data_IF_848488960854
#
_entry.id   IF_848488960854
#
_cell.length_a   1.000
_cell.length_b   1.000
_cell.length_c   1.000
_cell.angle_alpha   90.00
_cell.angle_beta   90.00
_cell.angle_gamma   90.00
#
_symmetry.space_group_name_H-M   'P 1'
#
loop_
_entity.id
_entity.type
_entity.pdbx_description
1 polymer ?
#
# COMPACT_ATOMS: atom_id res chain seq x y z
N UNK A 1 46.89 -66.77 -9.75
CA UNK A 1 45.67 -66.93 -10.26
C UNK A 1 45.06 -65.64 -10.21
N UNK A 2 44.78 -65.63 -11.54
CA UNK A 2 43.92 -64.66 -12.16
C UNK A 2 42.27 -65.15 -12.20
N UNK A 3 41.97 -64.40 -11.10
CA UNK A 3 40.32 -64.85 -10.96
C UNK A 3 39.43 -63.44 -12.06
N UNK A 4 39.20 -64.57 -13.25
CA UNK A 4 38.37 -63.75 -14.46
C UNK A 4 36.89 -63.28 -13.93
N UNK A 5 36.66 -62.63 -13.13
CA UNK A 5 34.83 -62.38 -12.99
C UNK A 5 34.17 -62.13 -13.79
N UNK A 6 33.13 -62.88 -14.55
CA UNK A 6 32.48 -62.82 -15.88
C UNK A 6 30.89 -62.69 -15.20
N UNK A 7 30.68 -60.90 -15.56
CA UNK A 7 29.49 -60.64 -15.09
C UNK A 7 28.80 -61.23 -15.56
N UNK A 8 27.52 -61.73 -14.89
CA UNK A 8 25.90 -62.21 -15.59
C UNK A 8 25.62 -61.20 -16.12
N UNK A 9 24.89 -61.81 -17.14
CA UNK A 9 23.90 -60.64 -18.30
C UNK A 9 23.06 -60.26 -17.53
N UNK A 10 22.47 -60.52 -16.06
CA UNK A 10 21.86 -59.53 -15.12
C UNK A 10 22.15 -58.57 -14.99
N UNK A 11 23.82 -58.80 -14.32
CA UNK A 11 24.60 -57.58 -13.69
C UNK A 11 24.95 -56.79 -14.96
N UNK A 12 25.01 -57.06 -16.06
CA UNK A 12 25.05 -56.26 -17.52
C UNK A 12 23.82 -55.41 -17.61
N UNK A 13 22.38 -56.09 -17.77
CA UNK A 13 21.12 -54.97 -17.87
C UNK A 13 21.24 -54.38 -16.50
N UNK A 14 21.20 -54.89 -15.23
CA UNK A 14 21.72 -53.77 -14.16
C UNK A 14 22.31 -52.36 -14.32
N UNK A 15 23.82 -52.74 -15.34
CA UNK A 15 24.32 -51.66 -15.54
C UNK A 15 24.14 -50.39 -16.52
N UNK A 16 23.51 -51.39 -17.55
CA UNK A 16 22.55 -50.60 -18.75
C UNK A 16 21.18 -49.76 -18.01
N UNK A 17 20.70 -50.63 -17.28
CA UNK A 17 19.48 -49.61 -17.07
C UNK A 17 20.08 -48.60 -16.00
N UNK A 18 20.92 -48.52 -14.92
CA UNK A 18 21.77 -47.59 -13.78
C UNK A 18 22.27 -46.53 -15.08
N UNK A 19 23.09 -46.82 -16.29
CA UNK A 19 23.63 -45.91 -17.26
C UNK A 19 22.47 -45.25 -17.88
N UNK A 20 21.38 -45.59 -18.07
CA UNK A 20 20.54 -44.97 -18.89
C UNK A 20 19.32 -44.13 -17.68
N UNK A 21 19.74 -44.67 -16.71
CA UNK A 21 18.94 -44.07 -15.39
C UNK A 21 19.46 -42.77 -15.39
N UNK A 22 20.39 -42.28 -15.37
CA UNK A 22 21.65 -41.15 -14.91
C UNK A 22 21.75 -40.46 -16.02
N UNK A 23 21.71 -41.18 -18.15
CA UNK A 23 21.71 -40.28 -19.00
C UNK A 23 20.18 -39.08 -18.66
N UNK A 24 18.64 -39.96 -18.42
CA UNK A 24 17.84 -39.41 -18.23
C UNK A 24 17.85 -38.21 -17.09
N UNK A 25 18.68 -38.35 -15.66
CA UNK A 25 18.80 -37.53 -15.06
C UNK A 25 19.57 -36.39 -15.15
N UNK A 26 20.62 -36.66 -16.62
CA UNK A 26 21.62 -35.44 -16.90
C UNK A 26 20.79 -34.49 -17.47
N UNK A 27 19.88 -35.46 -18.31
CA UNK A 27 19.29 -34.92 -19.65
C UNK A 27 18.64 -33.26 -18.95
N UNK A 28 17.72 -34.26 -17.36
CA UNK A 28 16.82 -33.00 -17.03
C UNK A 28 17.04 -32.06 -16.54
N UNK A 29 18.54 -31.58 -15.94
CA UNK A 29 19.29 -31.13 -15.02
C UNK A 29 19.90 -29.81 -16.21
N UNK A 30 20.22 -30.88 -17.34
CA UNK A 30 20.66 -29.66 -18.79
C UNK A 30 19.85 -29.08 -19.20
N UNK A 31 18.58 -29.69 -19.30
CA UNK A 31 17.04 -28.86 -19.64
C UNK A 31 17.11 -27.61 -18.54
N UNK A 32 16.53 -27.94 -17.22
CA UNK A 32 16.52 -26.99 -16.08
C UNK A 32 17.84 -25.95 -16.02
N UNK A 33 19.07 -26.21 -16.39
CA UNK A 33 20.33 -25.26 -16.32
C UNK A 33 19.84 -24.06 -18.10
N UNK A 34 19.46 -25.22 -19.19
CA UNK A 34 19.45 -23.98 -19.91
C UNK A 34 18.23 -23.28 -19.75
N UNK A 35 17.31 -23.52 -19.27
CA UNK A 35 16.07 -22.78 -18.51
C UNK A 35 16.71 -21.35 -17.67
N UNK A 36 17.10 -21.59 -16.79
CA UNK A 36 17.70 -20.69 -16.14
C UNK A 36 18.54 -19.79 -16.65
N UNK A 37 19.41 -20.51 -17.41
CA UNK A 37 20.79 -19.35 -17.95
C UNK A 37 19.90 -18.58 -19.20
N UNK A 38 18.97 -19.11 -19.30
CA UNK A 38 18.32 -18.30 -21.00
C UNK A 38 17.21 -17.29 -19.91
N UNK A 39 16.86 -17.64 -19.20
CA UNK A 39 16.11 -16.58 -17.92
C UNK A 39 17.01 -15.69 -17.55
N UNK A 40 17.77 -16.06 -17.16
CA UNK A 40 18.76 -15.12 -16.40
C UNK A 40 19.80 -13.86 -17.57
N UNK A 41 19.84 -14.64 -18.79
CA UNK A 41 20.38 -13.60 -19.93
C UNK A 41 19.58 -12.31 -20.09
N UNK A 42 18.04 -12.84 -20.51
CA UNK A 42 17.15 -11.99 -20.46
C UNK A 42 16.57 -11.18 -19.37
N UNK A 43 17.06 -11.31 -18.48
CA UNK A 43 17.32 -10.56 -17.20
C UNK A 43 18.14 -9.28 -17.17
N UNK A 44 19.33 -9.85 -17.83
CA UNK A 44 20.49 -8.77 -17.42
C UNK A 44 20.27 -7.65 -19.27
N UNK A 45 19.51 -8.23 -20.05
CA UNK A 45 19.25 -7.86 -21.88
C UNK A 45 18.66 -6.85 -21.52
N UNK A 46 18.85 -5.42 -21.97
CA UNK A 46 18.41 -4.49 -22.43
C UNK A 46 17.83 -3.55 -20.94
N UNK A 47 17.13 -2.28 -20.97
CA UNK A 47 16.22 -1.92 -19.62
C UNK A 47 14.97 -2.20 -20.07
N UNK A 48 14.14 -2.36 -18.91
CA UNK A 48 12.62 -2.92 -18.96
C UNK A 48 12.48 -1.95 -17.71
N UNK A 49 11.35 -0.79 -17.85
CA UNK A 49 11.11 0.16 -16.59
C UNK A 49 9.53 -0.36 -16.93
N UNK A 50 8.79 -0.32 -15.82
CA UNK A 50 7.26 -0.37 -15.79
C UNK A 50 7.58 1.40 -15.00
N UNK A 51 6.01 1.79 -14.87
CA UNK A 51 5.91 3.06 -14.53
C UNK A 51 4.81 3.52 -14.28
N UNK A 52 4.01 4.69 -13.28
CA UNK A 52 3.14 5.16 -13.17
C UNK A 52 2.81 6.42 -13.09
N UNK A 53 2.07 7.25 -13.54
CA UNK A 53 2.15 8.45 -13.42
C UNK A 53 0.79 9.09 -12.62
N UNK A 54 0.93 9.96 -11.91
CA UNK A 54 -0.68 10.55 -11.30
C UNK A 54 -0.96 11.94 -11.58
N UNK A 55 -1.68 12.60 -12.40
CA UNK A 55 -1.98 13.81 -12.81
C UNK A 55 -3.02 13.99 -11.58
N UNK A 56 -2.54 15.35 -11.48
CA UNK A 56 -3.33 16.28 -10.39
C UNK A 56 -4.19 17.57 -11.31
N UNK A 57 -5.25 17.77 -11.14
CA UNK A 57 -6.66 18.38 -12.01
C UNK A 57 -6.05 19.92 -10.82
N UNK A 58 -5.93 21.27 -11.95
CA UNK A 58 -5.92 22.67 -11.39
C UNK A 58 -6.80 22.52 -9.77
N UNK A 59 -5.68 22.94 -9.30
CA UNK A 59 -6.24 22.93 -7.60
C UNK A 59 -5.96 24.76 -7.26
N UNK A 60 -6.31 24.99 -6.16
CA UNK A 60 -5.95 26.47 -5.67
C UNK A 60 -5.04 27.02 -5.70
N UNK A 61 -3.69 25.96 -5.84
CA UNK A 61 -2.19 26.73 -6.35
C UNK A 61 -2.25 26.66 -7.49
N UNK A 62 -2.83 26.08 -8.52
CA UNK A 62 -2.53 25.92 -10.24
C UNK A 62 -3.65 25.72 -11.03
N UNK A 63 -3.62 27.10 -11.62
CA UNK A 63 -4.64 26.40 -12.73
C UNK A 63 -4.26 25.47 -13.86
N UNK A 64 -3.10 25.18 -13.80
CA UNK A 64 -2.43 24.01 -15.09
C UNK A 64 -2.90 22.83 -14.23
N UNK A 65 -3.06 21.70 -15.33
CA UNK A 65 -2.81 20.05 -14.70
C UNK A 65 -1.28 19.61 -15.17
N UNK A 66 -0.70 19.03 -13.70
CA UNK A 66 0.60 18.78 -13.57
C UNK A 66 0.48 17.28 -13.19
N UNK A 67 1.77 16.54 -13.64
CA UNK A 67 2.14 15.50 -13.25
C UNK A 67 2.74 15.68 -11.46
N UNK A 68 2.07 15.32 -10.63
CA UNK A 68 2.42 15.16 -9.28
C UNK A 68 3.32 14.36 -9.00
N UNK A 69 2.74 12.92 -9.34
CA UNK A 69 3.82 11.79 -8.72
C UNK A 69 4.20 10.90 -10.49
N UNK A 70 5.27 10.28 -10.25
CA UNK A 70 6.26 9.32 -10.73
C UNK A 70 6.74 8.44 -10.39
N UNK A 71 6.03 6.76 -10.85
CA UNK A 71 6.95 5.68 -9.86
C UNK A 71 7.48 5.16 -11.25
N UNK A 72 8.43 4.68 -10.68
CA UNK A 72 9.07 3.77 -11.65
C UNK A 72 9.43 2.50 -11.06
N UNK A 73 9.80 1.58 -11.97
CA UNK A 73 9.91 0.29 -11.19
C UNK A 73 11.14 -0.50 -12.59
N UNK A 74 12.31 -0.52 -11.93
CA UNK A 74 13.41 -1.39 -13.04
C UNK A 74 13.01 -2.83 -12.68
N UNK A 75 12.97 -3.90 -13.94
CA UNK A 75 12.79 -5.14 -13.54
C UNK A 75 13.81 -5.82 -14.26
N UNK A 76 15.12 -5.19 -14.15
CA UNK A 76 16.16 -5.87 -15.20
C UNK A 76 17.38 -6.10 -14.10
N UNK A 77 17.90 -7.38 -14.04
CA UNK A 77 19.31 -7.39 -13.29
C UNK A 77 20.43 -6.85 -13.94
N UNK A 78 20.07 -5.06 -13.91
CA UNK A 78 21.10 -4.44 -14.29
C UNK A 78 20.14 -2.85 -14.15
N UNK A 79 21.48 -1.84 -13.42
CA UNK A 79 21.22 -0.63 -13.32
C UNK A 79 20.49 -0.04 -14.26
N UNK A 80 19.79 1.00 -14.12
CA UNK A 80 19.49 2.26 -15.61
C UNK A 80 19.83 3.74 -14.87
N UNK A 81 20.78 4.03 -15.49
CA UNK A 81 21.07 5.52 -15.45
C UNK A 81 20.04 6.67 -15.71
N UNK A 82 19.41 7.01 -15.41
CA UNK A 82 18.37 7.99 -15.75
C UNK A 82 18.83 9.42 -15.67
N UNK A 83 18.90 10.35 -16.54
CA UNK A 83 19.24 12.19 -16.90
C UNK A 83 17.72 12.71 -16.95
N UNK A 84 17.18 12.23 -17.46
CA UNK A 84 15.91 13.32 -17.65
C UNK A 84 14.44 12.15 -17.51
N UNK A 85 13.55 12.58 -17.09
CA UNK A 85 12.17 12.40 -17.03
C UNK A 85 11.38 13.06 -18.04
N UNK A 86 10.49 12.50 -18.88
CA UNK A 86 9.61 13.15 -19.57
C UNK A 86 8.21 12.52 -19.66
N UNK A 87 7.14 13.39 -20.05
CA UNK A 87 5.93 13.21 -19.90
C UNK A 87 5.65 13.42 -21.82
N UNK A 88 5.48 12.56 -22.41
CA UNK A 88 4.89 12.59 -23.83
C UNK A 88 3.68 12.62 -24.06
N UNK A 89 2.64 13.55 -24.42
CA UNK A 89 1.51 13.90 -24.21
C UNK A 89 1.23 13.31 -25.88
N UNK A 90 1.72 14.01 -26.60
CA UNK A 90 1.61 13.77 -28.39
C UNK A 90 2.56 13.35 -29.32
N UNK A 91 2.64 12.37 -30.26
CA UNK A 91 3.88 12.93 -31.01
C UNK A 91 4.94 14.36 -31.34
N UNK A 92 4.84 15.19 -30.97
CA UNK A 92 4.97 16.87 -31.04
C UNK A 92 5.34 17.29 -30.31
N UNK A 93 4.28 16.81 -28.61
CA UNK A 93 4.14 17.58 -27.17
C UNK A 93 5.08 16.75 -26.25
N UNK A 94 5.80 17.09 -26.09
CA UNK A 94 6.52 16.24 -24.58
C UNK A 94 6.72 17.42 -23.27
N UNK A 95 6.96 17.27 -22.07
CA UNK A 95 6.66 17.63 -21.15
C UNK A 95 7.88 17.27 -20.29
N UNK A 96 9.17 18.03 -20.28
CA UNK A 96 10.06 17.52 -19.11
C UNK A 96 9.49 17.76 -17.80
N UNK A 97 9.58 16.65 -16.84
CA UNK A 97 9.14 16.60 -15.58
C UNK A 97 10.16 16.96 -14.61
N UNK A 98 11.60 15.97 -14.98
CA UNK A 98 12.99 16.30 -13.82
C UNK A 98 14.16 16.50 -15.22
N UNK A 99 15.12 16.82 -14.74
CA UNK A 99 16.19 17.08 -15.11
C UNK A 99 17.35 16.53 -14.15
N UNK A 100 18.14 15.71 -15.04
CA UNK A 100 19.39 15.16 -13.87
C UNK A 100 20.32 14.91 -15.02
N UNK A 101 21.02 15.60 -15.09
CA UNK A 101 21.57 16.20 -16.30
C UNK A 101 23.36 16.09 -15.46
N UNK A 102 22.95 16.46 -14.24
CA UNK A 102 24.07 17.15 -13.67
C UNK A 102 24.58 15.89 -12.55
N UNK A 103 23.31 15.31 -12.35
CA UNK A 103 23.74 15.00 -10.85
C UNK A 103 22.16 13.47 -11.18
N UNK A 104 22.87 12.25 -11.79
CA UNK A 104 22.31 11.17 -12.84
C UNK A 104 21.62 10.40 -12.04
N UNK A 105 19.82 10.29 -11.78
CA UNK A 105 19.10 9.31 -10.70
C UNK A 105 19.52 7.70 -11.27
N UNK A 106 20.38 6.94 -10.77
CA UNK A 106 20.46 5.41 -11.29
C UNK A 106 19.44 4.41 -9.95
N UNK A 107 18.39 3.92 -11.07
CA UNK A 107 17.42 2.61 -10.84
C UNK A 107 18.27 1.68 -10.66
N UNK A 108 18.78 0.81 -9.05
CA UNK A 108 19.71 -0.27 -8.97
C UNK A 108 18.40 -1.58 -9.63
N UNK A 109 18.75 -2.75 -10.18
CA UNK A 109 18.24 -3.79 -10.45
C UNK A 109 16.63 -3.76 -8.85
N UNK A 110 15.70 -4.14 -9.99
CA UNK A 110 14.80 -4.43 -9.35
C UNK A 110 14.25 -3.34 -7.89
N UNK A 111 14.99 -2.09 -8.09
CA UNK A 111 13.93 -1.13 -7.00
C UNK A 111 13.19 0.03 -7.74
N UNK A 112 12.35 0.63 -6.77
CA UNK A 112 11.29 1.05 -7.38
C UNK A 112 11.77 2.57 -7.05
N UNK A 113 11.99 3.56 -7.58
CA UNK A 113 12.31 4.61 -7.31
C UNK A 113 10.58 5.93 -7.28
N UNK A 114 10.54 6.77 -6.73
CA UNK A 114 9.18 7.42 -6.38
C UNK A 114 9.49 8.79 -6.48
N UNK A 115 9.28 9.80 -7.23
CA UNK A 115 9.59 11.56 -7.33
C UNK A 115 8.07 11.84 -7.49
N UNK A 116 7.98 12.91 -6.91
CA UNK A 116 6.75 13.96 -6.37
C UNK A 116 7.50 15.20 -6.37
N UNK A 117 6.24 15.87 -7.08
CA UNK A 117 6.58 17.18 -7.96
C UNK A 117 5.43 18.46 -7.57
N UNK A 118 5.78 19.20 -7.00
CA UNK A 118 5.17 20.75 -6.73
C UNK A 118 4.23 21.19 -7.70
N UNK A 119 3.21 21.76 -7.49
CA UNK A 119 2.17 22.50 -8.44
C UNK A 119 3.37 23.60 -9.27
N UNK A 120 3.17 23.31 -10.62
CA UNK A 120 3.66 24.13 -11.87
C UNK A 120 3.08 25.76 -12.16
N UNK A 121 3.74 26.67 -12.03
CA UNK A 121 3.09 28.05 -12.35
C UNK A 121 2.63 28.11 -13.67
N UNK A 122 3.31 27.52 -14.75
CA UNK A 122 3.07 27.45 -16.34
C UNK A 122 3.48 26.57 -17.08
N UNK A 123 3.06 26.47 -17.64
CA UNK A 123 4.02 25.62 -18.70
C UNK A 123 4.25 26.62 -20.19
N UNK A 124 5.96 26.46 -20.18
CA UNK A 124 6.04 27.39 -21.62
C UNK A 124 7.27 26.97 -22.54
N UNK A 125 7.50 27.45 -23.47
CA UNK A 125 8.23 26.80 -24.75
C UNK A 125 8.95 28.38 -25.62
N UNK A 126 10.11 28.36 -25.15
CA UNK A 126 10.50 29.46 -25.19
C UNK A 126 10.06 30.91 -24.71
N UNK A 127 10.14 32.20 -25.08
CA UNK A 127 9.34 32.67 -24.09
C UNK A 127 7.71 32.93 -24.15
N UNK A 128 7.00 31.78 -24.55
CA UNK A 128 5.67 32.09 -24.86
C UNK A 128 4.96 30.86 -23.46
N UNK A 129 4.02 31.03 -22.97
CA UNK A 129 3.11 30.45 -22.21
C UNK A 129 2.47 29.64 -22.95
N UNK A 130 2.03 28.67 -22.75
CA UNK A 130 1.07 27.63 -23.24
C UNK A 130 0.33 26.71 -22.37
N UNK A 131 -1.17 26.80 -22.69
CA UNK A 131 -2.16 25.49 -22.33
C UNK A 131 -2.14 24.53 -22.43
N UNK A 132 -1.83 23.30 -21.67
CA UNK A 132 -1.55 22.27 -22.22
C UNK A 132 -2.78 21.48 -21.74
N UNK A 133 -3.50 21.87 -20.73
CA UNK A 133 -4.95 21.30 -20.04
C UNK A 133 -5.64 20.36 -21.21
N UNK A 134 -5.81 20.90 -22.41
CA UNK A 134 -6.53 19.92 -23.36
C UNK A 134 -5.62 19.25 -24.28
N UNK A 135 -4.30 19.27 -24.11
CA UNK A 135 -3.52 18.05 -24.81
C UNK A 135 -3.20 16.88 -23.25
N UNK A 136 -3.26 17.11 -22.19
CA UNK A 136 -3.32 16.01 -21.23
C UNK A 136 -4.77 15.34 -20.88
N UNK A 137 -5.46 15.44 -21.10
CA UNK A 137 -7.37 15.67 -21.18
C UNK A 137 -7.67 14.91 -22.02
N UNK A 138 -6.73 15.05 -23.34
CA UNK A 138 -7.06 14.14 -24.14
C UNK A 138 -7.25 12.48 -24.53
N UNK A 139 -8.22 11.65 -24.15
CA UNK A 139 -8.02 10.47 -24.39
C UNK A 139 -7.97 9.63 -25.48
N UNK A 140 -7.64 10.17 -26.87
CA UNK A 140 -7.29 9.54 -27.72
C UNK A 140 -6.12 9.44 -27.96
N UNK A 141 -5.03 10.31 -27.36
CA UNK A 141 -3.63 10.11 -26.93
C UNK A 141 -3.56 9.43 -25.97
N UNK A 142 -2.68 8.75 -25.93
CA UNK A 142 -2.09 7.90 -25.04
C UNK A 142 -0.43 8.90 -24.17
N UNK A 143 -0.90 9.38 -22.97
CA UNK A 143 0.19 10.09 -22.40
C UNK A 143 0.94 9.15 -21.87
N UNK A 144 2.21 8.64 -22.23
CA UNK A 144 3.41 8.21 -22.04
C UNK A 144 4.64 8.43 -21.28
N UNK A 145 5.25 7.68 -20.18
CA UNK A 145 6.22 8.63 -19.66
C UNK A 145 7.66 7.87 -20.57
N UNK A 146 8.68 8.82 -20.54
CA UNK A 146 9.63 8.67 -21.31
C UNK A 146 11.18 9.02 -20.45
N UNK A 147 12.15 8.60 -20.47
CA UNK A 147 13.17 8.61 -19.61
C UNK A 147 14.21 8.87 -20.88
N UNK A 148 15.33 10.06 -20.50
CA UNK A 148 16.47 9.61 -21.04
C UNK A 148 17.26 8.82 -20.56
N UNK A 149 18.33 7.61 -20.91
CA UNK A 149 18.35 6.62 -20.22
C UNK A 149 20.39 7.27 -20.90
N UNK A 150 21.11 6.11 -20.33
CA UNK A 150 22.91 6.15 -20.88
C UNK A 150 22.66 5.12 -22.49
N UNK A 151 21.23 4.35 -22.21
CA UNK A 151 21.14 3.47 -23.54
C UNK A 151 20.11 4.21 -24.19
N UNK A 152 20.00 5.56 -24.04
CA UNK A 152 19.64 6.65 -25.16
C UNK A 152 17.63 6.58 -24.82
N UNK A 153 16.60 6.57 -25.46
CA UNK A 153 15.44 6.71 -25.21
C UNK A 153 15.09 5.79 -24.53
N UNK A 154 14.17 5.46 -23.44
CA UNK A 154 12.93 4.57 -23.28
C UNK A 154 12.06 4.89 -22.83
N UNK A 155 10.90 4.26 -23.72
CA UNK A 155 9.52 4.39 -23.26
C UNK A 155 9.57 3.61 -22.35
N UNK A 156 8.49 4.10 -20.77
CA UNK A 156 8.28 3.09 -20.25
C UNK A 156 6.78 2.23 -20.45
N UNK A 157 6.81 1.10 -20.74
CA UNK A 157 5.78 0.16 -21.51
C UNK A 157 4.68 -0.43 -21.02
N UNK A 158 4.64 -0.24 -19.66
CA UNK A 158 3.43 -0.70 -18.64
C UNK A 158 3.25 -0.03 -17.45
N UNK A 159 1.89 -0.10 -16.94
CA UNK A 159 1.71 0.53 -15.54
C UNK A 159 2.28 -0.25 -14.69
N UNK A 160 2.21 0.22 -13.67
CA UNK A 160 2.68 -1.35 -12.30
C UNK A 160 0.90 -1.13 -11.85
N UNK A 161 0.58 -2.78 -11.85
CA UNK A 161 -0.57 -3.20 -11.75
C UNK A 161 -0.59 -3.36 -9.81
N UNK A 162 -0.99 -2.15 -9.48
CA UNK A 162 -1.84 -1.80 -8.38
C UNK A 162 -2.73 -2.68 -8.19
N UNK A 163 -2.57 -3.64 -6.94
CA UNK A 163 -3.96 -4.61 -6.61
C UNK A 163 -4.59 -3.39 -5.75
N UNK A 164 -5.89 -3.12 -5.49
CA UNK A 164 -7.08 -2.55 -4.72
C UNK A 164 -8.19 -3.32 -4.84
N UNK A 165 -8.58 -3.51 -3.77
CA UNK A 165 -9.69 -4.09 -2.94
C UNK A 165 -10.72 -3.49 -3.20
N UNK A 166 -10.89 -2.72 -3.86
CA UNK A 166 -11.77 -1.39 -4.06
C UNK A 166 -12.34 -1.70 -5.37
N UNK A 167 -11.23 -1.65 -6.15
CA UNK A 167 -11.99 -2.14 -7.78
C UNK A 167 -12.04 -3.62 -7.63
N UNK A 168 -11.79 -4.45 -7.55
CA UNK A 168 -11.96 -5.77 -6.55
C UNK A 168 -13.99 -5.70 -6.34
N UNK A 169 -14.12 -4.63 -5.52
CA UNK A 169 -15.80 -4.53 -5.11
C UNK A 169 -16.42 -4.00 -6.41
N UNK A 170 -16.07 -3.37 -6.79
CA UNK A 170 -16.73 -2.98 -8.59
C UNK A 170 -17.19 -4.47 -9.10
N UNK A 171 -16.25 -5.26 -9.40
CA UNK A 171 -16.42 -6.29 -10.09
C UNK A 171 -16.96 -7.14 -9.47
N UNK A 172 -17.19 -7.56 -8.02
CA UNK A 172 -18.47 -8.29 -7.42
C UNK A 172 -18.70 -7.74 -6.02
N UNK A 173 -19.60 -7.32 -5.68
CA UNK A 173 -20.12 -6.54 -4.54
C UNK A 173 -20.02 -7.12 -3.24
N UNK A 174 -19.70 -8.53 -2.86
CA UNK A 174 -19.08 -9.40 -2.28
C UNK A 174 -17.72 -9.39 -1.92
N UNK A 175 -17.36 -8.75 -2.24
CA UNK A 175 -15.54 -8.43 -1.83
C UNK A 175 -15.85 -6.84 -1.46
N UNK A 176 -15.73 -7.13 -0.05
CA UNK A 176 -16.00 -6.06 0.83
C UNK A 176 -14.39 -5.57 1.61
N UNK A 177 -13.58 -4.40 1.91
CA UNK A 177 -12.83 -4.18 2.12
C UNK A 177 -13.17 -3.44 3.53
N UNK A 178 -12.07 -4.15 4.83
CA UNK A 178 -12.53 -3.42 6.05
C UNK A 178 -11.24 -2.19 6.56
N UNK A 179 -11.69 -1.03 6.93
CA UNK A 179 -10.62 -0.70 7.40
C UNK A 179 -10.35 -0.10 8.63
N UNK A 180 -9.35 -0.61 9.10
CA UNK A 180 -9.06 -0.52 10.90
C UNK A 180 -9.18 0.76 11.08
N UNK A 181 -10.17 1.53 11.52
CA UNK A 181 -10.57 2.85 12.43
C UNK A 181 -9.92 2.78 13.59
N UNK A 182 -8.48 4.24 13.50
CA UNK A 182 -7.93 3.90 14.85
C UNK A 182 -7.95 5.41 15.21
N UNK A 183 -9.09 5.43 16.78
CA UNK A 183 -8.74 7.00 17.44
C UNK A 183 -7.32 7.05 17.78
N UNK A 184 -7.06 8.36 17.54
CA UNK A 184 -5.40 8.45 17.80
C UNK A 184 -5.36 10.03 18.74
N UNK A 185 -4.64 9.69 20.05
CA UNK A 185 -4.41 10.40 21.04
C UNK A 185 -3.05 10.50 21.19
N UNK A 186 -2.41 11.97 21.18
CA UNK A 186 -1.01 11.94 20.99
C UNK A 186 -0.22 11.02 19.78
N UNK A 187 -0.83 10.96 18.69
CA UNK A 187 0.04 9.85 18.02
C UNK A 187 -0.31 8.33 18.17
N UNK A 188 -0.69 7.88 19.09
CA UNK A 188 -1.24 6.52 19.80
C UNK A 188 -2.37 6.00 19.90
N UNK A 189 -2.71 4.90 19.42
CA UNK A 189 -4.04 4.64 19.20
C UNK A 189 -4.22 3.38 20.58
N UNK A 190 -5.34 3.53 21.35
CA UNK A 190 -6.00 3.02 22.53
C UNK A 190 -6.69 2.56 22.10
N UNK A 191 -7.80 1.88 21.25
CA UNK A 191 -9.31 0.70 20.69
C UNK A 191 -9.81 1.25 21.33
N UNK A 192 -11.20 0.75 20.84
CA UNK A 192 -12.77 1.08 20.77
C UNK A 192 -12.88 1.33 22.35
N UNK A 193 -12.55 0.18 23.08
CA UNK A 193 -13.28 0.12 24.63
C UNK A 193 -12.44 0.92 25.80
N UNK A 194 -11.27 2.31 25.53
CA UNK A 194 -10.95 2.83 26.17
C UNK A 194 -12.25 3.82 26.77
N UNK A 195 -12.35 3.89 28.23
CA UNK A 195 -12.92 4.55 29.26
C UNK A 195 -12.14 5.93 29.41
N UNK A 196 -11.05 5.97 29.85
CA UNK A 196 -10.33 7.13 29.94
C UNK A 196 -9.00 7.57 29.93
N UNK A 197 -8.55 8.31 29.62
CA UNK A 197 -7.20 8.69 29.58
C UNK A 197 -6.42 9.58 30.45
N UNK A 198 -5.42 9.23 30.82
CA UNK A 198 -5.08 9.80 32.28
C UNK A 198 -3.53 10.23 32.11
N UNK A 199 -3.79 11.66 31.88
CA UNK A 199 -2.35 12.57 31.96
C UNK A 199 -1.36 12.70 33.05
N UNK A 200 -0.52 12.23 32.98
CA UNK A 200 0.52 12.34 34.58
C UNK A 200 1.31 13.24 33.74
N UNK A 201 1.42 14.37 34.60
CA UNK A 201 2.53 15.24 34.52
C UNK A 201 3.71 15.39 35.74
N UNK A 202 5.00 14.86 34.62
CA UNK A 202 6.31 15.21 35.79
C UNK A 202 6.87 16.51 35.14
N UNK A 203 6.83 17.10 35.97
CA UNK A 203 7.08 18.98 35.98
C UNK A 203 6.06 19.55 34.39
N UNK A 204 6.94 20.03 33.69
CA UNK A 204 6.02 20.84 32.15
C UNK A 204 6.40 20.20 31.47
N UNK A 205 7.32 18.67 30.92
CA UNK A 205 7.33 18.29 29.76
C UNK A 205 6.94 16.63 29.75
N UNK A 206 6.98 16.06 30.61
CA UNK A 206 6.90 14.87 30.60
C UNK A 206 5.17 13.84 30.58
N UNK A 207 4.82 14.06 29.47
CA UNK A 207 3.49 13.61 29.56
C UNK A 207 3.57 11.90 29.36
N UNK A 208 3.06 11.35 30.42
CA UNK A 208 2.82 9.81 30.41
C UNK A 208 1.70 9.54 30.24
N UNK A 209 0.38 8.98 29.20
CA UNK A 209 -0.57 8.83 28.92
C UNK A 209 -1.29 7.61 28.93
N UNK A 210 -1.91 7.44 29.77
CA UNK A 210 -2.19 5.93 30.80
C UNK A 210 -3.76 6.03 30.14
N UNK A 211 -3.85 4.97 29.20
CA UNK A 211 -5.29 4.23 29.32
C UNK A 211 -6.03 3.54 30.20
N UNK A 212 -6.93 3.83 30.26
CA UNK A 212 -7.96 2.97 31.44
C UNK A 212 -9.47 2.10 30.70
N UNK A 213 -9.47 0.95 31.09
CA UNK A 213 -10.44 0.05 30.32
C UNK A 213 -11.32 -0.22 31.08
N UNK A 214 -12.68 -1.31 30.73
CA UNK A 214 -13.47 -1.44 31.36
C UNK A 214 -13.34 -2.86 32.04
N UNK A 215 -12.96 -3.00 33.59
CA UNK A 215 -12.90 -4.41 34.35
C UNK A 215 -10.64 -3.70 34.83
N UNK A 216 -10.67 -2.32 34.76
CA UNK A 216 -8.83 -2.33 34.92
C UNK A 216 -8.50 -2.89 36.80
N UNK A 217 -10.41 -2.58 37.22
CA UNK A 217 -10.18 -2.77 38.53
C UNK A 217 -9.70 -3.83 39.47
N UNK A 218 -9.64 -5.17 38.33
CA UNK A 218 -9.36 -6.74 38.14
C UNK A 218 -7.54 -6.69 38.54
N UNK A 219 -7.30 -5.51 38.11
CA UNK A 219 -5.60 -5.43 37.87
C UNK A 219 -5.08 -5.59 39.24
N UNK A 220 -3.75 -5.87 39.19
CA UNK A 220 -3.03 -5.14 41.02
C UNK A 220 -2.70 -3.87 40.68
N UNK A 221 -1.87 -3.43 39.56
CA UNK A 221 -1.26 -2.33 39.52
C UNK A 221 -2.43 -1.00 40.11
N UNK A 222 -3.99 -1.20 39.51
CA UNK A 222 -4.76 -0.16 39.97
C UNK A 222 -5.17 -0.05 41.15
N UNK A 223 -5.46 -1.72 41.76
CA UNK A 223 -6.20 -1.78 42.86
C UNK A 223 -5.33 -1.50 43.68
N UNK A 224 -3.55 -1.30 43.74
CA UNK A 224 -2.43 -1.24 44.45
C UNK A 224 -2.97 0.65 44.84
N UNK A 225 -2.90 1.67 43.75
CA UNK A 225 -3.36 2.69 43.52
C UNK A 225 -4.82 3.23 44.24
N UNK A 226 -5.30 2.21 45.19
CA UNK A 226 -6.64 1.95 45.59
C UNK A 226 -7.86 2.21 44.89
N UNK A 227 -7.67 1.65 43.40
CA UNK A 227 -8.79 1.55 42.42
C UNK A 227 -9.86 0.82 42.88
N UNK A 228 -10.98 0.90 42.53
CA UNK A 228 -12.31 0.08 42.57
C UNK A 228 -13.13 0.07 41.12
N UNK A 229 -14.02 -0.56 41.17
CA UNK A 229 -15.08 -0.38 40.13
C UNK A 229 -15.58 0.82 40.23
N UNK A 230 -15.92 1.65 41.17
CA UNK A 230 -16.76 2.55 41.44
C UNK A 230 -15.98 3.44 41.10
N UNK A 231 -14.55 3.80 41.35
CA UNK A 231 -14.00 5.02 40.62
C UNK A 231 -13.73 4.88 39.54
N UNK A 232 -13.93 3.89 38.78
CA UNK A 232 -14.02 3.73 37.11
C UNK A 232 -15.45 4.65 36.52
N UNK A 233 -16.50 4.37 37.45
CA UNK A 233 -17.84 5.30 36.99
C UNK A 233 -17.45 6.57 36.41
N UNK A 234 -17.19 7.62 36.98
CA UNK A 234 -16.80 8.79 36.16
C UNK A 234 -15.58 9.27 36.62
N UNK A 235 -14.95 9.77 35.59
CA UNK A 235 -14.05 10.61 35.70
C UNK A 235 -12.94 11.56 36.73
N UNK A 236 -13.91 11.98 37.36
CA UNK A 236 -13.51 12.68 38.49
C UNK A 236 -13.22 11.68 39.50
N UNK A 237 -13.44 10.61 39.86
CA UNK A 237 -13.85 9.30 40.84
C UNK A 237 -11.93 8.88 40.51
N UNK A 238 -11.73 8.78 39.32
CA UNK A 238 -10.48 8.08 38.35
C UNK A 238 -9.92 9.45 39.07
N UNK A 239 -9.70 10.61 38.67
CA UNK A 239 -8.81 11.63 39.11
C UNK A 239 -8.32 11.75 40.77
N UNK A 240 -9.74 11.44 41.39
CA UNK A 240 -8.99 11.18 43.06
C UNK A 240 -8.44 9.96 43.11
N UNK A 241 -8.75 9.24 42.84
CA UNK A 241 -7.57 8.01 43.11
C UNK A 241 -6.05 8.22 42.93
N UNK A 242 -5.99 8.99 41.83
CA UNK A 242 -4.37 9.04 40.97
C UNK A 242 -3.43 10.27 41.83
N UNK A 243 -4.69 11.38 42.41
CA UNK A 243 -4.21 12.57 43.40
C UNK A 243 -4.52 11.75 44.56
N UNK A 244 -4.43 11.22 45.36
CA UNK A 244 -4.67 10.41 46.73
C UNK A 244 -3.47 9.76 46.55
N UNK A 245 -2.98 8.71 45.06
CA UNK A 245 -2.15 7.96 45.13
C UNK A 245 -0.52 8.84 45.08
N UNK A 246 -0.81 9.75 44.35
CA UNK A 246 0.25 11.38 44.42
C UNK A 246 0.83 11.01 46.10
N UNK A 247 -0.54 11.86 46.71
CA UNK A 247 -0.45 12.36 48.38
C UNK A 247 0.53 10.61 49.62
N UNK A 248 -0.04 9.91 49.50
CA UNK A 248 0.24 8.85 49.69
C UNK A 248 1.63 8.02 49.60
N UNK A 249 1.91 7.71 48.23
CA UNK A 249 2.97 7.00 47.77
C UNK A 249 4.22 7.74 47.00
N UNK A 250 4.13 9.11 47.22
CA UNK A 250 4.95 9.81 46.75
C UNK A 250 5.70 9.76 45.10
N UNK A 251 4.19 8.96 44.22
CA UNK A 251 4.58 9.39 42.87
C UNK A 251 4.93 10.59 42.21
N UNK A 252 5.93 10.54 41.29
CA UNK A 252 6.74 11.74 40.96
C UNK A 252 6.28 12.78 39.88
N UNK A 253 4.80 12.52 40.36
CA UNK A 253 4.10 12.71 38.81
C UNK A 253 3.24 14.05 39.76
N UNK A 254 3.48 15.50 39.14
CA UNK A 254 2.41 16.77 40.05
C UNK A 254 1.39 17.54 39.38
N UNK A 255 0.92 16.95 38.31
CA UNK A 255 -0.27 17.36 37.85
C UNK A 255 -0.78 15.62 37.22
N UNK A 256 -2.29 15.52 37.32
CA UNK A 256 -3.17 14.75 36.60
C UNK A 256 -4.67 15.16 35.97
N UNK A 257 -4.48 15.07 34.84
CA UNK A 257 -5.88 15.15 33.86
C UNK A 257 -6.66 13.59 33.13
N UNK A 258 -7.47 13.36 33.65
CA UNK A 258 -8.37 12.49 33.03
C UNK A 258 -8.84 12.99 31.78
N UNK A 259 -9.38 12.67 30.68
CA UNK A 259 -9.94 12.78 29.89
C UNK A 259 -10.91 11.72 29.55
N UNK A 260 -11.99 11.88 29.30
CA UNK A 260 -13.41 10.92 29.42
C UNK A 260 -13.26 10.99 28.00
N UNK A 261 -13.09 9.59 27.32
CA UNK A 261 -12.56 9.08 26.25
C UNK A 261 -14.30 8.57 25.38
N UNK A 262 -15.02 8.68 26.15
CA UNK A 262 -16.62 8.22 26.08
C UNK A 262 -17.42 9.51 25.56
N UNK A 263 -17.26 10.59 26.38
CA UNK A 263 -17.80 11.96 26.31
C UNK A 263 -17.27 12.72 25.30
N UNK A 264 -16.10 12.35 24.73
CA UNK A 264 -15.52 12.79 23.68
C UNK A 264 -15.28 12.54 22.27
N UNK A 265 -15.62 10.33 22.16
CA UNK A 265 -16.17 10.18 20.86
C UNK A 265 -17.49 10.65 20.76
N UNK A 266 -18.56 10.72 21.58
CA UNK A 266 -19.85 11.02 21.31
C UNK A 266 -19.90 12.76 20.48
N UNK A 267 -19.27 13.56 21.14
CA UNK A 267 -19.24 14.65 20.84
C UNK A 267 -18.31 14.85 19.82
N UNK A 268 -17.35 14.37 18.69
CA UNK A 268 -16.80 14.41 17.96
C UNK A 268 -17.24 13.56 16.52
N UNK A 269 -17.34 13.86 15.64
CA UNK A 269 -17.88 13.17 14.48
C UNK A 269 -17.48 12.33 13.82
N UNK A 270 -16.38 11.92 14.61
CA UNK A 270 -14.99 10.96 14.69
C UNK A 270 -14.93 9.36 14.06
N UNK A 271 -16.25 8.64 15.02
CA UNK A 271 -16.59 7.36 14.84
C UNK A 271 -18.34 7.67 14.38
N UNK A 272 -18.41 6.81 13.26
CA UNK A 272 -19.88 6.41 12.50
C UNK A 272 -20.54 6.13 13.83
N UNK A 273 -21.37 6.56 13.64
CA UNK A 273 -23.06 6.25 14.96
C UNK A 273 -23.50 5.72 14.11
N UNK A 274 -23.73 3.86 14.38
CA UNK A 274 -24.49 2.86 13.86
C UNK A 274 -24.14 1.57 14.58
N UNK A 275 -24.93 0.86 14.46
CA UNK A 275 -25.32 -0.32 15.21
C UNK A 275 -23.93 -1.06 14.36
N UNK A 276 -23.37 -2.25 15.27
CA UNK A 276 -22.49 -3.50 15.32
C UNK A 276 -22.72 -4.45 14.36
N UNK A 277 -22.42 -4.13 13.37
CA UNK A 277 -23.03 -5.55 12.26
C UNK A 277 -22.23 -6.37 12.52
N UNK A 278 -22.38 -7.97 12.69
CA UNK A 278 -21.90 -8.96 12.23
C UNK A 278 -21.53 -9.10 11.19
N UNK A 279 -20.23 -9.33 10.94
CA UNK A 279 -19.42 -9.83 9.42
C UNK A 279 -19.89 -11.41 8.82
N UNK A 280 -20.62 -11.66 8.35
CA UNK A 280 -21.16 -13.04 7.82
C UNK A 280 -19.95 -13.80 7.07
N UNK A 281 -19.65 -14.76 7.29
CA UNK A 281 -18.80 -15.36 6.35
C UNK A 281 -19.74 -15.95 4.64
N UNK A 282 -19.19 -15.88 3.63
CA UNK A 282 -19.55 -16.58 2.56
C UNK A 282 -19.12 -17.65 2.09
N UNK A 283 -19.63 -18.60 1.53
CA UNK A 283 -18.22 -19.49 1.02
C UNK A 283 -17.73 -19.23 -0.28
N UNK A 284 -16.99 -19.76 -0.96
CA UNK A 284 -16.29 -19.76 -1.94
C UNK A 284 -17.38 -19.53 -3.26
N UNK A 285 -17.92 -19.85 -3.56
CA UNK A 285 -18.84 -20.52 -4.61
C UNK A 285 -20.16 -19.14 -4.26
N UNK A 286 -20.46 -19.03 -3.56
CA UNK A 286 -21.58 -17.97 -3.39
C UNK A 286 -20.64 -16.79 -3.41
N UNK A 287 -19.47 -16.67 -3.45
CA UNK A 287 -18.76 -15.12 -2.99
C UNK A 287 -18.17 -14.84 -4.96
N UNK A 288 -17.76 -16.18 -5.15
CA UNK A 288 -16.95 -16.08 -6.85
C UNK A 288 -18.55 -16.49 -8.27
N UNK A 289 -19.18 -16.91 -7.92
CA UNK A 289 -20.56 -16.86 -8.86
C UNK A 289 -21.56 -16.26 -8.48
N UNK A 290 -22.17 -16.53 -7.44
CA UNK A 290 -23.77 -15.59 -7.21
C UNK A 290 -23.49 -14.04 -6.94
N UNK A 291 -22.29 -13.77 -5.93
CA UNK A 291 -21.62 -12.87 -6.12
C UNK A 291 -21.11 -11.75 -7.28
N UNK A 292 -20.89 -12.47 -8.35
CA UNK A 292 -20.19 -12.10 -9.79
C UNK A 292 -21.40 -12.10 -10.67
N UNK A 293 -23.14 -12.88 -10.75
CA UNK A 293 -23.70 -12.80 -11.35
C UNK A 293 -24.91 -11.77 -10.80
N UNK A 294 -25.02 -11.91 -9.20
CA UNK A 294 -25.71 -10.57 -8.85
C UNK A 294 -25.31 -8.92 -8.87
N UNK A 295 -23.96 -8.81 -8.79
CA UNK A 295 -23.54 -7.31 -9.62
C UNK A 295 -23.35 -7.03 -11.14
N UNK A 296 -23.36 -8.36 -11.92
CA UNK A 296 -24.17 -8.02 -12.97
C UNK A 296 -25.33 -7.07 -13.58
N UNK A 297 -25.88 -8.21 -12.71
CA UNK A 297 -27.46 -7.84 -13.14
C UNK A 297 -27.85 -6.48 -12.32
N UNK A 298 -27.67 -6.26 -10.85
CA UNK A 298 -27.57 -4.62 -10.52
C UNK A 298 -27.03 -3.82 -11.69
N UNK A 299 -25.96 -4.06 -11.44
CA UNK A 299 -24.97 -2.50 -13.22
C UNK A 299 -26.11 -2.55 -13.95
N UNK A 300 -26.67 -3.63 -14.59
CA UNK A 300 -27.48 -3.66 -15.69
C UNK A 300 -28.81 -2.73 -15.15
N UNK A 301 -29.44 -2.97 -14.18
CA UNK A 301 -30.62 -2.09 -13.19
C UNK A 301 -29.91 -1.09 -13.35
N UNK A 302 -28.88 -0.51 -12.82
CA UNK A 302 -28.68 1.01 -12.43
C UNK A 302 -28.49 1.75 -13.79
N UNK A 303 -27.64 0.71 -15.03
CA UNK A 303 -27.58 1.91 -16.15
C UNK A 303 -29.29 1.94 -16.69
N UNK A 304 -29.65 0.71 -16.69
CA UNK A 304 -31.46 1.23 -17.02
C UNK A 304 -31.72 2.56 -16.70
N UNK A 305 -31.66 2.41 -15.25
CA UNK A 305 -32.54 3.60 -13.94
C UNK A 305 -31.59 4.92 -14.88
N UNK A 306 -30.50 5.10 -14.70
CA UNK A 306 -29.58 6.68 -15.67
C UNK A 306 -29.78 6.52 -16.62
N UNK A 307 -29.96 5.99 -18.14
CA UNK A 307 -30.84 6.39 -18.81
C UNK A 307 -32.12 6.73 -19.07
N UNK A 308 -33.03 6.63 -18.10
CA UNK A 308 -34.43 6.98 -17.99
C UNK A 308 -33.95 8.55 -17.46
N UNK A 309 -33.52 8.70 -16.17
CA UNK A 309 -33.00 9.84 -15.84
C UNK A 309 -32.41 10.71 -16.73
N UNK A 310 -31.55 10.58 -17.54
CA UNK A 310 -30.84 11.09 -18.28
C UNK A 310 -31.41 11.45 -19.55
N UNK A 311 -32.80 10.93 -19.57
CA UNK A 311 -33.62 11.19 -20.83
C UNK A 311 -34.86 12.42 -20.23
N UNK A 312 -35.04 12.41 -18.80
CA UNK A 312 -35.61 13.33 -18.20
C UNK A 312 -35.06 14.58 -17.71
N UNK A 313 -33.99 14.69 -18.50
CA UNK A 313 -33.37 15.81 -18.27
C UNK A 313 -32.86 16.39 -19.41
#
# INVERSE_FOLDING_TARGET
MNFSYQFTDQELAWLQALSTLAAFVALLLSVVAVYFSARTYWQKKGAFIRGNYRLTSGSIATEDKYVNEVILENLKDRAVVVFAIYLKLSPNFTIKLESFEDDPTIIKPFEVIKRTYDPVDFYSFNMKKFDLNGLIDDRYQKNRLMLSTSDGRLVVKRPIPLWNPVHAWFSNYMNVTFEARRALFDGRGFGGNVLYLVNLYDGTEKKQVLPLYPGEAKFKWYRDLGGTNESLEAAEKVKAVFEDAILRDGLQFDRVEVIDVQAKKESSNFLPTGERKVAKRHSWLYVNIVGRLATKLDKRRLRKRNRVTAKAK
#
